data_IF_504781660504
#
_entry.id   IF_504781660504
#
_cell.length_a   1.000
_cell.length_b   1.000
_cell.length_c   1.000
_cell.angle_alpha   90.00
_cell.angle_beta   90.00
_cell.angle_gamma   90.00
#
_symmetry.space_group_name_H-M   'P 1'
#
loop_
_entity.id
_entity.type
_entity.pdbx_description
1 polymer ?
#
# COMPACT_ATOMS: atom_id res chain seq x y z
N UNK A 1 11.42 -12.36 36.29
CA UNK A 1 11.16 -11.60 35.09
C UNK A 1 11.55 -12.44 33.60
N UNK A 2 10.51 -12.20 33.08
CA UNK A 2 10.33 -13.11 32.26
C UNK A 2 11.71 -12.52 31.28
N UNK A 3 12.54 -13.89 30.55
CA UNK A 3 13.66 -13.50 29.62
C UNK A 3 12.88 -12.51 28.37
N UNK A 4 12.85 -11.74 27.62
CA UNK A 4 12.40 -11.40 26.30
C UNK A 4 12.90 -12.87 25.71
N UNK A 5 10.95 -12.98 24.71
CA UNK A 5 10.95 -14.52 24.33
C UNK A 5 11.85 -13.83 22.94
N UNK A 6 12.89 -14.55 22.23
CA UNK A 6 13.38 -14.61 21.25
C UNK A 6 12.58 -14.33 20.34
N UNK A 7 12.48 -13.32 19.31
CA UNK A 7 11.98 -13.16 18.06
C UNK A 7 11.51 -14.73 17.40
N UNK A 8 10.70 -14.98 17.05
CA UNK A 8 10.45 -15.95 16.29
C UNK A 8 11.15 -16.03 14.41
N UNK A 9 11.71 -17.29 14.34
CA UNK A 9 12.44 -17.18 13.11
C UNK A 9 11.36 -16.94 11.81
N UNK A 10 10.19 -17.35 11.67
CA UNK A 10 9.03 -16.98 10.68
C UNK A 10 8.98 -15.24 10.67
N UNK A 11 8.89 -14.81 12.12
CA UNK A 11 8.48 -13.32 11.86
C UNK A 11 9.77 -12.49 11.51
N UNK A 12 10.89 -12.90 12.05
CA UNK A 12 11.99 -12.24 11.42
C UNK A 12 12.61 -12.63 9.73
N UNK A 13 12.43 -13.61 9.02
CA UNK A 13 12.75 -13.47 7.79
C UNK A 13 11.42 -12.80 7.35
N UNK A 14 10.18 -12.81 7.48
CA UNK A 14 9.22 -11.88 6.78
C UNK A 14 9.75 -10.24 7.33
N UNK A 15 9.77 -10.12 8.60
CA UNK A 15 10.66 -8.79 8.13
C UNK A 15 11.38 -7.89 7.21
N UNK A 16 12.97 -9.67 7.74
CA UNK A 16 13.74 -9.16 6.68
C UNK A 16 13.73 -8.99 4.83
N UNK A 17 12.42 -10.02 4.49
CA UNK A 17 11.94 -10.04 3.37
C UNK A 17 11.20 -8.07 2.79
N UNK A 18 10.41 -7.80 4.02
CA UNK A 18 10.08 -6.71 3.98
C UNK A 18 10.77 -5.48 3.70
N UNK A 19 12.55 -5.41 4.11
CA UNK A 19 13.16 -4.51 4.54
C UNK A 19 14.22 -4.59 2.82
N UNK A 20 14.11 -5.98 2.38
CA UNK A 20 15.26 -6.25 1.45
C UNK A 20 15.20 -5.33 0.07
N UNK A 21 13.95 -5.55 -0.74
CA UNK A 21 13.92 -4.56 -1.64
C UNK A 21 13.70 -3.30 -1.67
N UNK A 22 14.44 -2.56 -2.96
CA UNK A 22 14.20 -0.84 -3.14
C UNK A 22 13.34 -0.84 -4.09
N UNK A 23 12.43 -0.09 -3.44
CA UNK A 23 11.12 0.33 -4.63
C UNK A 23 11.83 0.75 -5.75
N UNK A 24 10.49 1.31 -6.66
CA UNK A 24 10.89 3.03 -7.98
C UNK A 24 10.74 3.91 -7.21
N UNK A 25 12.14 4.72 -7.57
CA UNK A 25 12.20 6.06 -6.83
C UNK A 25 11.08 6.56 -5.99
N UNK A 26 9.98 6.71 -7.02
CA UNK A 26 8.50 8.02 -7.01
C UNK A 26 7.97 7.25 -5.12
N UNK A 27 8.28 5.77 -4.74
CA UNK A 27 8.31 5.30 -3.71
C UNK A 27 9.33 5.28 -2.37
N UNK A 28 8.62 5.96 -1.69
CA UNK A 28 9.85 6.09 -0.37
C UNK A 28 8.96 5.57 0.89
N UNK A 29 9.67 4.20 1.36
CA UNK A 29 9.35 3.72 2.66
C UNK A 29 10.10 3.97 3.57
N UNK A 30 9.58 3.76 5.24
CA UNK A 30 10.35 4.15 6.13
C UNK A 30 9.68 3.26 7.02
N UNK A 31 10.68 2.60 8.25
CA UNK A 31 9.80 2.04 8.86
C UNK A 31 9.06 2.99 9.95
N UNK A 32 7.99 2.36 10.59
CA UNK A 32 6.73 3.18 11.51
C UNK A 32 6.81 2.19 13.04
N UNK A 33 6.83 3.05 14.34
CA UNK A 33 5.81 1.87 14.95
C UNK A 33 5.27 1.48 15.07
N UNK A 34 5.19 0.21 14.96
CA UNK A 34 3.93 -0.92 15.02
C UNK A 34 2.87 -0.57 15.44
N UNK A 35 1.51 -0.96 15.56
CA UNK A 35 0.30 -0.86 16.55
C UNK A 35 0.43 -2.36 17.18
N UNK A 36 0.61 -1.47 18.34
CA UNK A 36 0.35 -2.46 19.66
C UNK A 36 -0.88 -3.25 19.70
N UNK A 37 -0.89 -4.40 20.34
CA UNK A 37 -2.15 -5.28 21.21
C UNK A 37 -3.02 -5.83 19.74
N UNK A 38 -2.14 -5.90 18.92
CA UNK A 38 -3.22 -6.38 17.24
C UNK A 38 -2.61 -7.72 17.72
N UNK A 39 -1.41 -8.32 17.17
CA UNK A 39 -0.77 -9.72 17.83
C UNK A 39 0.44 -9.53 18.32
N UNK A 40 0.86 -10.71 19.04
CA UNK A 40 2.32 -10.88 19.89
C UNK A 40 3.30 -9.91 19.03
N UNK A 41 3.86 -10.32 18.00
CA UNK A 41 4.87 -9.80 17.22
C UNK A 41 4.15 -8.75 16.27
N UNK A 42 4.53 -7.31 16.04
CA UNK A 42 4.37 -6.46 14.84
C UNK A 42 5.43 -5.75 14.23
N UNK A 43 5.38 -5.40 12.80
CA UNK A 43 6.52 -4.51 12.27
C UNK A 43 5.35 -3.61 11.20
N UNK A 44 6.00 -2.71 10.93
CA UNK A 44 5.19 -1.71 10.16
C UNK A 44 6.26 -0.49 9.19
N UNK A 45 5.85 -0.62 8.12
CA UNK A 45 5.89 0.22 7.00
C UNK A 45 5.33 1.46 6.83
N UNK A 46 5.53 2.58 6.36
CA UNK A 46 4.45 3.64 5.64
C UNK A 46 5.59 3.95 4.69
N UNK A 47 4.76 4.04 3.46
CA UNK A 47 4.98 4.86 1.88
C UNK A 47 4.47 6.22 1.88
N UNK A 48 5.51 6.83 0.56
CA UNK A 48 4.90 7.85 0.50
C UNK A 48 5.13 8.16 -1.08
N UNK A 49 4.15 8.22 -2.10
CA UNK A 49 4.37 8.39 -3.14
C UNK A 49 4.34 9.67 -4.18
N UNK A 50 5.22 9.79 -4.47
CA UNK A 50 5.78 11.56 -5.15
C UNK A 50 5.61 11.29 -6.74
N UNK A 51 4.46 12.32 -7.08
CA UNK A 51 4.91 12.86 -8.84
C UNK A 51 5.32 14.21 -8.58
N UNK A 52 6.21 14.44 -9.59
CA UNK A 52 7.03 15.64 -10.07
C UNK A 52 7.17 16.54 -8.23
N UNK A 53 7.95 15.76 -7.81
CA UNK A 53 7.93 16.11 -6.53
C UNK A 53 6.52 15.97 -5.29
N UNK A 54 5.72 16.28 -5.59
CA UNK A 54 4.43 16.62 -4.82
C UNK A 54 3.88 14.63 -4.12
N UNK A 55 3.47 15.22 -3.18
CA UNK A 55 3.16 13.47 -2.32
C UNK A 55 1.64 13.42 -3.19
N UNK A 56 1.10 12.47 -3.85
CA UNK A 56 -0.29 11.66 -4.62
C UNK A 56 -0.58 10.86 -3.86
N UNK A 57 0.16 9.88 -2.99
CA UNK A 57 -0.70 8.99 -2.31
C UNK A 57 0.43 8.62 -1.30
N UNK A 58 -0.28 7.74 -0.16
CA UNK A 58 0.49 7.58 0.40
C UNK A 58 -0.07 6.03 1.05
N UNK A 59 0.41 5.32 2.13
CA UNK A 59 -0.39 3.68 2.62
C UNK A 59 0.66 3.16 3.72
N UNK A 60 0.39 2.38 4.49
CA UNK A 60 0.90 1.57 5.32
C UNK A 60 0.74 0.35 4.98
N UNK A 61 1.85 -0.93 5.17
CA UNK A 61 1.69 -2.33 5.78
C UNK A 61 2.17 -2.79 6.79
N UNK A 62 1.41 -3.47 7.32
CA UNK A 62 1.41 -3.86 8.68
C UNK A 62 2.12 -5.31 8.73
N UNK A 63 2.53 -6.08 8.83
CA UNK A 63 3.02 -7.25 9.62
C UNK A 63 2.38 -7.51 10.63
N UNK A 64 1.99 -8.87 10.55
CA UNK A 64 0.96 -9.00 12.22
C UNK A 64 1.66 -10.71 12.39
N UNK A 65 2.12 -11.13 13.50
CA UNK A 65 2.58 -12.81 13.41
C UNK A 65 2.17 -13.47 15.35
N UNK A 66 1.46 -14.21 15.12
CA UNK A 66 1.15 -14.98 16.11
C UNK A 66 1.72 -16.35 16.03
N UNK A 67 2.61 -16.59 17.02
CA UNK A 67 3.09 -18.02 17.08
C UNK A 67 1.77 -19.37 16.95
N UNK A 68 0.81 -18.85 17.98
CA UNK A 68 0.19 -19.63 18.21
C UNK A 68 -1.15 -20.48 16.65
N UNK A 69 -0.95 -19.25 15.53
CA UNK A 69 -1.97 -19.19 14.53
C UNK A 69 -2.83 -18.47 14.69
N UNK A 70 -3.96 -17.52 13.85
CA UNK A 70 -4.95 -17.03 14.30
C UNK A 70 -6.61 -17.57 13.21
N UNK A 71 -7.01 -18.54 13.60
CA UNK A 71 -8.36 -19.02 12.84
C UNK A 71 -9.06 -18.06 11.85
N UNK A 72 -8.99 -16.35 11.96
CA UNK A 72 -9.31 -15.94 11.17
C UNK A 72 -8.47 -15.64 10.16
N UNK A 73 -7.17 -15.64 10.22
CA UNK A 73 -5.91 -15.77 9.65
C UNK A 73 -5.65 -16.25 8.61
N UNK A 74 -6.21 -18.01 9.12
CA UNK A 74 -5.97 -19.17 8.40
C UNK A 74 -4.34 -19.13 8.38
N UNK A 75 -4.11 -18.58 9.02
CA UNK A 75 -2.00 -19.00 9.24
C UNK A 75 -1.47 -17.57 10.36
N UNK A 76 -0.26 -17.81 10.51
CA UNK A 76 0.08 -17.30 11.71
C UNK A 76 0.68 -16.06 11.57
N UNK A 77 0.88 -15.59 9.94
CA UNK A 77 1.19 -14.15 9.93
C UNK A 77 0.28 -13.54 8.86
N UNK A 78 -0.15 -12.13 9.09
CA UNK A 78 -1.00 -11.79 8.13
C UNK A 78 -0.34 -10.42 7.95
N UNK A 79 -0.89 -10.01 6.83
CA UNK A 79 -0.64 -7.88 6.27
C UNK A 79 -1.51 -7.63 5.88
N UNK A 80 -1.53 -6.22 6.56
CA UNK A 80 -2.77 -5.48 6.17
C UNK A 80 -2.63 -4.08 6.08
N UNK A 81 -3.07 -3.73 5.37
CA UNK A 81 -2.49 -2.62 4.25
C UNK A 81 -3.97 -1.58 4.67
N UNK A 82 -3.49 -0.08 4.75
CA UNK A 82 -4.21 0.82 4.31
C UNK A 82 -3.49 1.82 2.60
N UNK A 83 -4.03 2.54 2.09
CA UNK A 83 -3.58 3.52 1.00
C UNK A 83 -4.99 4.36 0.78
N UNK A 84 -3.65 5.12 0.84
CA UNK A 84 -4.88 6.28 0.43
C UNK A 84 -4.37 7.25 -0.93
N UNK A 85 -4.90 7.88 -1.72
CA UNK A 85 -4.94 8.91 -2.43
C UNK A 85 -5.56 10.10 -2.89
N UNK A 86 -5.17 11.07 -3.60
CA UNK A 86 -5.94 11.65 -4.00
C UNK A 86 -6.73 11.56 -5.67
N UNK A 87 -7.93 11.50 -6.09
CA UNK A 87 -8.26 11.48 -6.99
C UNK A 87 -8.65 12.71 -8.27
N UNK A 88 -7.82 12.03 -9.44
CA UNK A 88 -8.56 13.03 -10.66
C UNK A 88 -9.96 13.41 -10.64
N UNK A 89 -10.50 14.65 -11.27
CA UNK A 89 -11.89 14.03 -11.36
C UNK A 89 -12.33 13.21 -12.05
N UNK A 90 -11.94 13.35 -13.36
CA UNK A 90 -12.82 12.28 -13.92
C UNK A 90 -12.79 10.78 -13.29
N UNK A 91 -11.90 10.37 -12.46
CA UNK A 91 -11.66 9.18 -12.16
C UNK A 91 -12.68 8.98 -10.87
N UNK A 92 -12.72 10.43 -10.09
CA UNK A 92 -13.80 9.95 -9.17
C UNK A 92 -15.31 9.86 -9.47
N UNK A 93 -15.83 10.12 -10.86
CA UNK A 93 -16.84 9.40 -11.12
C UNK A 93 -17.28 8.45 -12.04
N UNK A 94 -15.87 7.88 -12.37
CA UNK A 94 -16.23 6.12 -12.67
C UNK A 94 -16.66 4.92 -11.52
N UNK A 95 -18.15 4.86 -12.05
CA UNK A 95 -18.60 3.68 -11.31
C UNK A 95 -17.51 2.36 -11.10
N UNK A 96 -16.93 2.19 -11.87
CA UNK A 96 -16.04 0.84 -12.17
C UNK A 96 -14.69 1.16 -11.03
N UNK A 97 -14.40 2.72 -10.90
CA UNK A 97 -13.46 2.40 -10.12
C UNK A 97 -13.41 1.70 -9.03
N UNK A 98 -14.07 1.11 -8.16
CA UNK A 98 -13.68 0.27 -7.04
C UNK A 98 -13.51 -1.12 -7.26
N UNK A 99 -13.82 -1.91 -8.24
CA UNK A 99 -13.38 -3.07 -8.88
C UNK A 99 -11.74 -3.18 -9.87
N UNK A 100 -11.65 -2.09 -9.89
CA UNK A 100 -10.27 -1.75 -10.53
C UNK A 100 -9.17 -1.51 -9.70
N UNK A 101 -9.53 -0.33 -8.45
CA UNK A 101 -8.83 -0.53 -7.70
C UNK A 101 -8.70 -1.50 -6.92
N UNK A 102 -9.39 -2.73 -6.77
CA UNK A 102 -9.34 -3.95 -5.88
C UNK A 102 -8.12 -5.05 -6.94
N UNK A 103 -8.14 -4.71 -8.23
CA UNK A 103 -7.24 -5.49 -9.17
C UNK A 103 -6.04 -4.63 -9.16
N UNK A 104 -5.77 -3.47 -8.66
CA UNK A 104 -3.89 -3.15 -7.99
C UNK A 104 -3.71 -3.94 -7.47
N UNK A 105 -4.26 -4.44 -6.38
CA UNK A 105 -3.59 -5.11 -5.41
C UNK A 105 -3.50 -6.45 -5.91
N UNK A 106 -4.82 -7.12 -6.10
CA UNK A 106 -4.53 -8.37 -6.77
C UNK A 106 -3.88 -8.87 -7.96
N UNK A 107 -3.23 -7.89 -8.82
CA UNK A 107 -2.29 -7.62 -10.22
C UNK A 107 -1.25 -7.60 -9.66
N UNK A 108 -0.30 -6.55 -9.06
CA UNK A 108 0.71 -6.30 -8.29
C UNK A 108 0.74 -7.48 -7.40
N UNK A 109 0.35 -8.34 -6.34
CA UNK A 109 0.35 -9.24 -5.75
C UNK A 109 1.14 -10.83 -7.02
N UNK A 110 0.35 -10.60 -8.04
CA UNK A 110 0.39 -11.52 -9.01
C UNK A 110 1.58 -11.87 -9.94
N UNK A 111 1.84 -10.12 -9.81
CA UNK A 111 3.11 -9.88 -11.10
C UNK A 111 4.44 -10.22 -10.02
N UNK A 112 4.19 -10.15 -8.92
CA UNK A 112 5.24 -10.70 -8.45
C UNK A 112 5.58 -11.89 -7.49
N UNK A 113 4.45 -12.81 -8.12
CA UNK A 113 4.16 -14.32 -7.30
C UNK A 113 3.95 -14.44 -5.67
N UNK A 114 3.49 -13.57 -5.40
CA UNK A 114 3.59 -13.28 -3.87
C UNK A 114 1.82 -14.44 -4.11
N UNK A 115 1.96 -15.26 -3.12
CA UNK A 115 1.12 -16.46 -2.96
C UNK A 115 0.65 -16.18 -1.63
N UNK A 116 -0.47 -15.70 -1.93
CA UNK A 116 -1.36 -15.60 -0.46
C UNK A 116 -3.05 -16.50 -0.59
N UNK A 117 -2.90 -16.70 0.85
CA UNK A 117 -4.64 -17.20 1.28
C UNK A 117 -5.33 -15.61 1.78
N UNK A 118 -6.66 -16.04 2.19
CA UNK A 118 -7.58 -15.06 3.00
C UNK A 118 -7.17 -13.39 2.86
N UNK A 119 -7.70 -13.06 1.51
CA UNK A 119 -7.55 -11.82 1.13
C UNK A 119 -8.98 -11.49 0.98
N UNK A 120 -8.93 -10.37 1.71
CA UNK A 120 -10.01 -9.31 1.78
C UNK A 120 -9.92 -8.21 1.92
N UNK A 121 -10.77 -7.26 1.75
CA UNK A 121 -10.63 -5.83 1.48
C UNK A 121 -12.34 -4.94 1.94
N UNK A 122 -11.84 -3.83 1.96
CA UNK A 122 -12.64 -2.26 1.58
C UNK A 122 -12.69 -1.38 0.31
N UNK A 123 -13.06 -0.66 -1.02
CA UNK A 123 -12.69 0.08 -1.21
C UNK A 123 -13.46 1.09 -0.25
N UNK A 124 -13.14 2.73 -1.05
CA UNK A 124 -13.66 3.79 -0.27
C UNK A 124 -13.59 4.94 -0.97
N UNK A 125 -14.71 5.42 -1.36
CA UNK A 125 -14.50 6.84 -2.56
C UNK A 125 -15.05 8.10 -1.15
N UNK A 126 -14.62 8.85 -1.24
CA UNK A 126 -15.01 9.85 -0.70
C UNK A 126 -14.91 11.48 -1.50
N UNK A 127 -15.80 12.11 -1.85
CA UNK A 127 -16.12 13.46 -2.47
C UNK A 127 -16.71 14.40 -1.12
N UNK A 128 -15.88 15.60 -1.46
CA UNK A 128 -15.92 16.87 -0.26
C UNK A 128 -16.16 17.97 -1.13
N UNK A 129 -17.12 18.65 -1.01
CA UNK A 129 -17.91 19.65 -1.42
C UNK A 129 -17.33 20.66 -0.43
N UNK A 130 -17.15 21.96 -0.77
CA UNK A 130 -17.14 22.94 0.49
C UNK A 130 -18.05 24.47 0.09
N UNK A 131 -18.75 24.88 1.06
CA UNK A 131 -19.83 25.60 0.98
C UNK A 131 -19.66 26.83 1.98
N UNK A 132 -20.87 28.11 1.90
CA UNK A 132 -20.40 29.12 2.64
C UNK A 132 -19.35 29.75 2.58
N UNK A 133 -18.55 30.58 3.75
CA UNK A 133 -17.28 30.86 3.54
C UNK A 133 -16.07 30.20 3.09
N UNK A 134 -16.13 28.89 3.23
CA UNK A 134 -15.46 27.60 2.43
C UNK A 134 -15.69 27.71 0.76
N UNK A 135 -16.63 27.77 0.03
CA UNK A 135 -16.72 27.95 -1.56
C UNK A 135 -15.56 28.35 -2.05
N UNK A 136 -15.52 28.06 -3.01
CA UNK A 136 -14.79 28.59 -4.13
C UNK A 136 -13.58 26.92 -5.10
N UNK A 137 -12.67 26.34 -4.25
CA UNK A 137 -12.33 25.41 -4.28
C UNK A 137 -13.55 24.26 -5.14
N UNK A 138 -12.32 23.42 -5.83
CA UNK A 138 -13.39 22.85 -6.72
C UNK A 138 -13.49 21.45 -5.80
N UNK A 139 -14.56 20.55 -5.43
CA UNK A 139 -14.54 19.24 -5.18
C UNK A 139 -13.75 18.33 -5.10
N UNK A 140 -13.03 17.79 -4.15
CA UNK A 140 -11.87 16.88 -3.54
C UNK A 140 -12.72 15.77 -3.68
N UNK A 141 -11.65 14.61 -4.09
CA UNK A 141 -12.25 13.38 -4.40
C UNK A 141 -11.37 12.27 -3.60
N UNK A 142 -10.88 11.30 -2.82
CA UNK A 142 -10.18 10.71 -1.98
C UNK A 142 -10.39 8.97 -2.38
N UNK A 143 -9.59 8.26 -2.74
CA UNK A 143 -9.34 6.73 -2.60
C UNK A 143 -8.74 6.50 -1.01
N UNK A 144 -9.73 5.47 -0.89
CA UNK A 144 -9.01 4.57 0.25
C UNK A 144 -9.30 2.83 0.19
N UNK A 145 -7.74 2.14 0.14
CA UNK A 145 -8.12 1.28 0.45
C UNK A 145 -7.48 0.64 1.42
N UNK A 146 -8.50 -0.23 1.83
CA UNK A 146 -7.85 -1.13 3.11
C UNK A 146 -8.30 -2.98 2.41
N UNK A 147 -7.18 -3.06 2.63
CA UNK A 147 -7.25 -4.90 2.73
C UNK A 147 -5.90 -5.63 3.70
N UNK A 148 -6.08 -6.93 3.44
CA UNK A 148 -5.24 -7.86 4.52
C UNK A 148 -5.67 -9.35 3.77
N UNK A 149 -4.22 -9.69 3.61
CA UNK A 149 -3.84 -11.73 3.16
C UNK A 149 -3.22 -11.98 4.53
N UNK A 150 -3.04 -13.59 3.81
CA UNK A 150 -1.99 -13.71 4.44
C UNK A 150 -1.36 -14.60 3.70
N UNK A 151 -0.10 -14.51 3.53
CA UNK A 151 1.53 -14.88 3.21
C UNK A 151 1.21 -16.53 2.67
N UNK A 152 1.55 -17.37 2.04
CA UNK A 152 2.05 -18.54 2.20
C UNK A 152 3.51 -19.35 2.49
N UNK A 153 4.16 -18.34 2.33
CA UNK A 153 5.40 -18.64 3.19
C UNK A 153 5.68 -17.29 3.91
N UNK A 154 7.31 -17.55 4.46
CA UNK A 154 7.57 -16.40 5.52
C UNK A 154 8.10 -15.66 4.50
N UNK A 155 8.72 -15.78 3.67
CA UNK A 155 9.32 -14.33 2.86
C UNK A 155 8.30 -13.54 2.37
N UNK A 156 8.27 -12.24 2.72
CA UNK A 156 7.23 -10.92 2.47
C UNK A 156 8.02 -10.34 1.22
N UNK A 157 9.05 -10.44 1.01
CA UNK A 157 9.63 -9.46 -0.67
C UNK A 157 8.50 -9.42 -1.57
N UNK A 158 7.74 -10.98 -2.30
CA UNK A 158 7.56 -10.88 -3.39
C UNK A 158 6.09 -9.66 -2.85
N UNK A 159 5.43 -10.00 -1.42
CA UNK A 159 4.24 -9.63 -1.02
C UNK A 159 4.96 -7.79 -1.07
N UNK A 160 5.77 -7.13 -0.27
CA UNK A 160 6.24 -6.06 -0.67
C UNK A 160 6.38 -5.22 -2.03
N UNK A 161 6.98 -5.92 -2.92
CA UNK A 161 6.68 -5.62 -4.29
C UNK A 161 5.86 -5.21 -5.09
N UNK A 162 4.60 -6.46 -4.88
CA UNK A 162 2.98 -6.98 -5.22
C UNK A 162 2.45 -5.07 -4.47
N UNK A 163 2.76 -4.97 -3.17
CA UNK A 163 2.21 -3.63 -2.51
C UNK A 163 2.63 -2.08 -3.33
N UNK A 164 4.14 -1.98 -3.54
CA UNK A 164 4.53 -1.50 -4.18
C UNK A 164 4.22 -1.02 -5.84
N UNK A 165 3.71 -2.48 -6.28
CA UNK A 165 3.06 -2.03 -7.78
C UNK A 165 1.84 -1.45 -7.35
N UNK A 166 0.96 -1.80 -6.17
CA UNK A 166 -0.28 -1.64 -6.26
C UNK A 166 -0.11 0.24 -6.25
N UNK A 167 0.76 0.55 -5.17
CA UNK A 167 0.72 2.42 -4.85
C UNK A 167 0.83 3.20 -5.91
N UNK A 168 1.70 2.43 -6.60
CA UNK A 168 2.21 2.86 -8.32
C UNK A 168 1.00 3.15 -9.09
N UNK A 169 0.28 1.87 -8.91
CA UNK A 169 -1.21 1.59 -9.62
C UNK A 169 -2.18 2.99 -9.20
N UNK A 170 -2.57 3.05 -8.20
CA UNK A 170 -3.01 4.09 -7.33
C UNK A 170 -2.56 5.60 -7.17
N UNK A 171 -1.62 5.52 -7.48
CA UNK A 171 -0.46 6.99 -7.87
C UNK A 171 -0.85 7.32 -9.43
N UNK A 172 -1.26 6.62 -10.24
CA UNK A 172 -1.41 7.18 -11.46
C UNK A 172 0.12 6.89 -12.30
N UNK A 173 1.40 6.38 -11.46
CA UNK A 173 2.31 6.33 -11.92
C UNK A 173 2.26 5.34 -13.24
N UNK A 174 2.88 5.91 -13.88
CA UNK A 174 3.22 5.18 -15.46
C UNK A 174 3.65 3.79 -15.49
N UNK A 175 4.02 2.52 -15.45
CA UNK A 175 4.94 1.37 -15.60
C UNK A 175 6.49 1.72 -16.07
N UNK A 176 6.82 1.24 -15.45
CA UNK A 176 8.77 1.50 -14.88
C UNK A 176 9.13 1.46 -16.59
N UNK A 177 10.04 2.45 -17.08
CA UNK A 177 10.78 2.68 -17.85
C UNK A 177 9.63 3.05 -19.33
N UNK A 178 8.58 3.99 -19.13
CA UNK A 178 7.97 4.50 -19.59
C UNK A 178 7.22 6.08 -19.10
N UNK A 179 7.76 7.06 -20.07
CA UNK A 179 7.97 7.87 -19.92
C UNK A 179 6.71 8.54 -20.25
N UNK A 180 5.85 9.19 -19.32
CA UNK A 180 4.26 10.35 -19.86
C UNK A 180 5.18 11.63 -20.85
N UNK A 181 4.58 11.42 -22.21
CA UNK A 181 4.23 11.73 -23.29
C UNK A 181 3.54 13.74 -22.89
N UNK A 182 4.62 14.18 -22.57
CA UNK A 182 4.27 15.56 -22.07
C UNK A 182 5.37 16.56 -21.07
N UNK A 183 5.96 15.88 -20.24
CA UNK A 183 6.79 16.31 -19.03
C UNK A 183 8.71 17.06 -19.85
N UNK A 184 8.22 17.01 -21.20
CA UNK A 184 9.81 17.40 -21.94
C UNK A 184 9.60 19.13 -22.65
N UNK A 185 8.43 19.53 -22.63
CA UNK A 185 8.18 21.19 -22.83
C UNK A 185 8.49 22.08 -22.15
N UNK A 186 8.96 22.00 -20.79
CA UNK A 186 9.49 22.71 -20.20
C UNK A 186 10.87 23.61 -19.74
N UNK A 187 11.53 22.25 -20.24
CA UNK A 187 12.98 22.42 -20.28
C UNK A 187 13.94 23.54 -20.80
N UNK A 188 13.28 24.10 -22.55
CA UNK A 188 13.62 24.83 -23.53
C UNK A 188 13.10 25.97 -23.72
N UNK A 189 13.12 26.61 -23.13
CA UNK A 189 12.69 28.62 -23.80
C UNK A 189 13.88 29.25 -23.41
N UNK A 190 14.90 29.76 -23.88
CA UNK A 190 15.80 30.94 -23.74
C UNK A 190 15.48 31.92 -22.92
#
# INVERSE_FOLDING_TARGET
MASPSAEPPAFARAVAGLRAPAPRPEILLEEIAAPQRLAPYAFALSATVLRSGDEVAGGRLILLHDPAGHEAWHGDIRLVTLVTAELEADLADDPLLPEVAWTWLTDGLAQHAAAYTAIGGTITQTTSTRFGELAGPPPTADLEVRASWTPTADDATAHLLGWCAMLASTAGLPPPGVALLGQNQRANTP
#
